data_IF_533219726084
#
_entry.id   IF_533219726084
#
_cell.length_a   1.000
_cell.length_b   1.000
_cell.length_c   1.000
_cell.angle_alpha   90.00
_cell.angle_beta   90.00
_cell.angle_gamma   90.00
#
_symmetry.space_group_name_H-M   'P 1'
#
loop_
_entity.id
_entity.type
_entity.pdbx_description
1 polymer ?
#
# COMPACT_ATOMS: atom_id res chain seq x y z
N UNK A 1 -29.07 0.37 18.66
CA UNK A 1 -28.55 0.32 17.50
C UNK A 1 -27.22 0.47 17.07
N UNK A 2 -26.41 -0.47 15.94
CA UNK A 2 -25.19 -0.51 15.83
C UNK A 2 -24.36 1.24 15.41
N UNK A 3 -25.17 1.84 14.88
CA UNK A 3 -25.12 3.29 15.04
C UNK A 3 -24.97 3.92 16.39
N UNK A 4 -25.37 3.65 17.03
CA UNK A 4 -25.66 4.29 18.67
C UNK A 4 -23.64 4.12 19.12
N UNK A 5 -23.56 2.41 19.30
CA UNK A 5 -22.31 2.23 19.61
C UNK A 5 -21.06 2.39 19.15
N UNK A 6 -21.15 3.03 17.92
CA UNK A 6 -20.01 3.23 16.89
C UNK A 6 -19.75 4.51 17.31
N UNK A 7 -20.94 5.43 17.43
CA UNK A 7 -20.48 6.93 18.01
C UNK A 7 -20.36 7.44 19.66
N UNK A 8 -21.24 6.39 20.53
CA UNK A 8 -20.58 6.08 22.02
C UNK A 8 -19.13 6.09 21.67
N UNK A 9 -18.47 5.26 21.21
CA UNK A 9 -17.19 4.51 21.44
C UNK A 9 -16.11 5.21 19.96
N UNK A 10 -16.90 6.77 19.31
CA UNK A 10 -15.75 7.35 18.12
C UNK A 10 -14.56 7.07 18.36
N UNK A 11 -14.02 7.72 19.76
CA UNK A 11 -12.63 7.75 19.87
C UNK A 11 -11.71 6.46 19.76
N UNK A 12 -12.07 5.02 20.11
CA UNK A 12 -12.03 3.78 20.02
C UNK A 12 -11.66 3.37 18.55
N UNK A 13 -12.82 3.78 17.69
CA UNK A 13 -12.78 3.40 15.83
C UNK A 13 -12.27 4.50 15.21
N UNK A 14 -11.69 5.90 16.01
CA UNK A 14 -10.62 6.28 15.00
C UNK A 14 -9.68 5.98 15.35
N UNK A 15 -8.94 5.34 16.52
CA UNK A 15 -7.76 4.85 16.98
C UNK A 15 -7.40 3.55 15.56
N UNK A 16 -8.67 2.97 15.87
CA UNK A 16 -8.95 1.46 14.74
C UNK A 16 -8.00 1.78 13.62
N UNK A 17 -9.17 3.14 12.63
CA UNK A 17 -8.84 3.17 11.69
C UNK A 17 -7.24 3.83 11.12
N UNK A 18 -7.17 4.39 12.70
CA UNK A 18 -5.82 5.17 11.89
C UNK A 18 -4.46 3.84 12.27
N UNK A 19 -4.73 2.93 12.68
CA UNK A 19 -3.97 1.86 13.32
C UNK A 19 -4.29 1.16 11.74
N UNK A 20 -5.08 0.82 11.06
CA UNK A 20 -5.65 0.01 9.78
C UNK A 20 -4.76 1.02 8.39
N UNK A 21 -4.85 2.54 8.84
CA UNK A 21 -3.64 3.11 7.92
C UNK A 21 -2.73 2.90 7.76
N UNK A 22 -1.85 2.69 8.77
CA UNK A 22 -0.88 2.55 9.31
C UNK A 22 -0.19 1.19 8.75
N UNK A 23 -0.70 0.22 9.19
CA UNK A 23 -0.47 -1.59 9.21
C UNK A 23 -1.42 -2.08 8.23
N UNK A 24 -2.25 -1.68 7.49
CA UNK A 24 -3.25 -2.33 6.46
C UNK A 24 -3.76 -3.49 7.36
N UNK A 25 -3.54 -4.17 7.85
CA UNK A 25 -4.70 -5.03 8.66
C UNK A 25 -3.97 -5.56 9.75
N UNK A 26 -5.31 -5.98 10.77
CA UNK A 26 -5.04 -6.20 12.58
C UNK A 26 -5.87 -7.18 12.77
N UNK A 27 -5.39 -7.52 13.61
CA UNK A 27 -6.03 -9.22 14.17
C UNK A 27 -6.07 -8.38 15.36
N UNK A 28 -7.33 -9.88 16.26
CA UNK A 28 -8.81 -9.13 17.04
C UNK A 28 -7.63 -8.93 18.13
N UNK A 29 -6.58 -9.41 18.53
CA UNK A 29 -5.60 -9.07 19.70
C UNK A 29 -5.19 -7.37 19.56
N UNK A 30 -4.76 -6.88 18.63
CA UNK A 30 -4.28 -5.88 18.81
C UNK A 30 -5.68 -4.91 18.63
N UNK A 31 -6.62 -5.07 18.01
CA UNK A 31 -8.35 -4.28 18.35
C UNK A 31 -8.60 -4.64 19.95
N UNK A 32 -8.27 -5.35 20.69
CA UNK A 32 -8.36 -5.83 22.09
C UNK A 32 -7.37 -4.80 22.66
N UNK A 33 -6.47 -4.47 22.24
CA UNK A 33 -5.45 -3.75 22.77
C UNK A 33 -5.70 -2.70 22.74
N UNK A 34 -6.01 -1.53 21.64
CA UNK A 34 -6.47 -0.43 21.35
C UNK A 34 -7.85 -0.01 21.98
N UNK A 35 -8.61 -1.34 22.38
CA UNK A 35 -9.95 -0.60 23.00
C UNK A 35 -9.51 -0.77 24.45
N UNK A 36 -8.89 -1.42 25.29
CA UNK A 36 -8.77 -1.42 26.74
C UNK A 36 -7.65 -0.96 27.11
N UNK A 37 -6.13 -0.40 25.99
CA UNK A 37 -5.22 0.10 26.45
C UNK A 37 -5.29 1.56 26.12
N UNK A 38 -5.35 1.93 24.34
CA UNK A 38 -5.32 2.81 23.69
C UNK A 38 -4.33 2.69 22.95
N UNK A 39 -3.49 1.73 22.81
CA UNK A 39 -2.22 1.31 21.96
C UNK A 39 -2.14 0.26 21.56
N UNK A 40 -1.54 -0.73 20.10
CA UNK A 40 -1.37 -2.39 20.69
C UNK A 40 0.34 -2.23 21.43
N UNK A 41 -0.01 -3.76 22.14
CA UNK A 41 0.98 -3.95 22.91
C UNK A 41 1.99 -4.92 22.12
N UNK A 42 1.58 -5.30 20.94
CA UNK A 42 2.42 -6.03 19.82
C UNK A 42 1.96 -5.77 18.62
N UNK A 43 2.16 -4.62 17.74
CA UNK A 43 1.50 -3.98 16.47
C UNK A 43 2.37 -5.26 15.40
N UNK A 44 1.54 -5.04 14.71
CA UNK A 44 2.02 -6.04 13.58
C UNK A 44 3.13 -5.73 12.55
N UNK A 45 3.71 -6.90 12.29
CA UNK A 45 4.92 -6.32 11.28
C UNK A 45 4.49 -5.94 9.97
N UNK A 46 5.02 -5.24 8.94
CA UNK A 46 4.88 -5.22 8.01
C UNK A 46 4.95 -6.63 7.05
N UNK A 47 4.19 -6.93 6.10
CA UNK A 47 3.88 -8.02 5.20
C UNK A 47 5.13 -8.03 4.40
N UNK A 48 5.86 -9.46 4.68
CA UNK A 48 6.86 -9.37 3.55
C UNK A 48 6.76 -10.38 2.27
N UNK A 49 6.99 -9.83 1.40
CA UNK A 49 6.73 -10.33 0.29
C UNK A 49 6.74 -11.90 0.10
N UNK A 50 6.30 -12.15 -0.22
CA UNK A 50 6.66 -14.00 -0.43
C UNK A 50 7.69 -14.70 -1.38
N UNK A 51 8.76 -15.13 -1.03
CA UNK A 51 9.72 -15.39 -1.71
C UNK A 51 9.67 -15.97 -3.05
N UNK A 52 10.38 -15.21 -3.88
CA UNK A 52 10.32 -15.01 -5.49
C UNK A 52 10.83 -16.44 -5.85
N UNK A 53 9.95 -17.61 -6.19
CA UNK A 53 10.52 -18.82 -7.23
C UNK A 53 11.22 -18.85 -7.89
N UNK A 54 12.53 -19.93 -7.41
CA UNK A 54 14.13 -19.78 -8.12
C UNK A 54 14.16 -19.97 -9.18
N UNK A 55 12.98 -20.53 -10.12
CA UNK A 55 12.96 -20.15 -11.57
C UNK A 55 13.01 -18.72 -11.72
N UNK A 56 13.07 -17.77 -11.73
CA UNK A 56 12.51 -16.11 -11.58
C UNK A 56 14.24 -15.60 -11.06
N UNK A 57 15.17 -16.32 -10.51
CA UNK A 57 16.55 -16.31 -9.82
C UNK A 57 17.57 -16.38 -11.00
N UNK A 58 17.65 -16.07 -12.07
CA UNK A 58 18.91 -15.97 -13.16
C UNK A 58 18.85 -14.67 -13.76
N UNK A 59 20.33 -14.23 -14.24
CA UNK A 59 21.61 -13.90 -14.00
C UNK A 59 21.97 -12.61 -13.85
N UNK A 60 22.85 -12.33 -13.20
CA UNK A 60 23.68 -11.10 -13.06
C UNK A 60 23.85 -10.68 -14.67
N UNK A 61 23.30 -9.25 -14.91
CA UNK A 61 23.29 -8.90 -16.12
C UNK A 61 25.49 -8.14 -16.46
N UNK A 62 25.98 -8.86 -16.93
CA UNK A 62 27.09 -8.21 -16.83
C UNK A 62 27.12 -7.45 -18.07
N UNK A 63 27.98 -5.98 -17.22
CA UNK A 63 28.22 -4.79 -18.81
C UNK A 63 28.46 -4.83 -19.72
N UNK A 64 27.68 -4.35 -20.89
CA UNK A 64 28.43 -3.59 -21.91
C UNK A 64 27.09 -3.04 -22.74
N UNK A 65 27.70 -1.71 -22.64
CA UNK A 65 27.51 -1.06 -24.06
C UNK A 65 26.22 0.23 -23.49
N UNK A 66 26.28 1.86 -23.47
CA UNK A 66 25.61 2.56 -23.72
C UNK A 66 25.11 2.33 -25.42
N UNK A 67 24.32 3.48 -25.28
CA UNK A 67 23.55 3.69 -26.76
C UNK A 67 22.31 2.49 -26.64
N UNK A 68 21.23 3.03 -26.32
CA UNK A 68 19.65 3.40 -27.16
C UNK A 68 19.04 3.84 -25.98
N UNK A 69 19.22 5.71 -25.84
CA UNK A 69 17.86 5.93 -24.74
C UNK A 69 16.64 6.51 -26.18
N UNK A 70 15.47 5.73 -26.30
CA UNK A 70 14.22 6.83 -26.77
C UNK A 70 13.57 7.23 -25.92
N UNK A 71 14.32 8.58 -25.75
CA UNK A 71 13.45 9.58 -24.92
C UNK A 71 11.47 9.74 -25.97
N UNK A 72 10.96 9.50 -25.18
CA UNK A 72 9.73 10.29 -25.60
C UNK A 72 9.22 11.32 -25.49
N UNK A 73 8.45 12.51 -25.89
CA UNK A 73 6.82 11.58 -27.31
C UNK A 73 7.46 12.90 -28.34
N UNK A 74 7.55 11.87 -29.70
CA UNK A 74 7.34 12.41 -30.68
C UNK A 74 6.01 12.99 -31.20
N UNK A 75 5.55 14.20 -31.62
CA UNK A 75 4.43 14.38 -32.11
C UNK A 75 3.58 13.19 -32.60
N UNK A 76 2.65 12.91 -32.52
CA UNK A 76 1.79 12.08 -33.22
C UNK A 76 1.65 12.87 -34.62
N UNK A 77 1.83 12.20 -35.84
CA UNK A 77 1.42 12.90 -37.40
C UNK A 77 -0.12 12.84 -37.27
N UNK A 78 -1.10 13.50 -37.14
CA UNK A 78 -2.59 13.48 -37.60
C UNK A 78 -3.52 14.34 -36.33
N UNK A 79 -3.38 14.94 -35.67
CA UNK A 79 -4.20 15.31 -34.55
C UNK A 79 -4.63 17.23 -35.74
N UNK A 80 -5.18 16.63 -36.50
CA UNK A 80 -6.08 18.06 -37.23
C UNK A 80 -7.46 18.59 -36.10
N UNK A 81 -6.99 19.34 -35.46
CA UNK A 81 -8.49 19.83 -34.76
C UNK A 81 -9.20 20.62 -35.21
N UNK A 82 -10.40 19.90 -35.21
CA UNK A 82 -11.71 20.78 -35.80
C UNK A 82 -11.94 21.88 -35.26
N UNK A 83 -11.99 22.81 -36.20
CA UNK A 83 -12.30 24.20 -35.20
C UNK A 83 -13.47 24.35 -34.54
N UNK A 84 -13.80 25.10 -33.71
CA UNK A 84 -15.20 25.41 -33.32
C UNK A 84 -15.99 26.34 -33.88
#
# INVERSE_FOLDING_TARGET
TANRILNENRDKVELIAKALLEFETLDASHIRDIIDFGEMRNPPSAPKPPPVPDELKKKPVSKATEEDRPEGPGPIPGAVGAPA
#
